data_IF_943750032364
#
_entry.id   IF_943750032364
#
_cell.length_a   1.000
_cell.length_b   1.000
_cell.length_c   1.000
_cell.angle_alpha   90.00
_cell.angle_beta   90.00
_cell.angle_gamma   90.00
#
_symmetry.space_group_name_H-M   'P 1'
#
loop_
_entity.id
_entity.type
_entity.pdbx_description
1 polymer ?
#
# COMPACT_ATOMS: atom_id res chain seq x y z
N UNK A 1 -2.07 3.95 17.96
CA UNK A 1 -0.99 4.86 18.85
C UNK A 1 -0.43 6.04 17.83
N UNK A 2 0.45 7.13 18.41
CA UNK A 2 1.11 7.89 18.04
C UNK A 2 2.60 7.67 17.46
N UNK A 3 3.01 7.81 16.80
CA UNK A 3 4.76 7.65 16.37
C UNK A 3 4.69 6.45 16.57
N UNK A 4 3.85 5.26 16.17
CA UNK A 4 4.49 3.99 15.76
C UNK A 4 4.72 3.52 14.18
N UNK A 5 5.33 2.51 14.38
CA UNK A 5 5.52 2.17 12.50
C UNK A 5 4.45 0.61 12.43
N UNK A 6 4.53 0.37 10.87
CA UNK A 6 3.92 -1.11 10.56
C UNK A 6 2.77 -1.58 11.34
N UNK A 7 1.70 -0.68 11.62
CA UNK A 7 0.72 -1.05 12.73
C UNK A 7 0.59 -1.27 13.80
N UNK A 8 1.90 -1.26 14.45
CA UNK A 8 1.89 -1.76 16.03
C UNK A 8 1.02 -1.37 16.95
N UNK A 9 0.77 -2.07 18.04
CA UNK A 9 -0.35 -1.67 19.31
C UNK A 9 -1.69 -0.84 18.21
N UNK A 10 -2.21 -1.31 16.72
CA UNK A 10 -3.31 -1.05 16.68
C UNK A 10 -4.49 -1.86 16.73
N UNK A 11 -5.31 -1.78 16.83
CA UNK A 11 -6.35 -2.62 17.02
C UNK A 11 -7.53 -2.55 16.45
N UNK A 12 -8.55 -3.14 15.65
CA UNK A 12 -10.28 -3.15 15.40
C UNK A 12 -11.05 -3.57 16.87
N UNK A 13 -11.41 -2.18 17.18
CA UNK A 13 -12.30 -2.53 18.62
C UNK A 13 -13.88 -2.44 17.80
N UNK A 14 -14.35 -4.05 18.34
CA UNK A 14 -15.75 -4.12 18.49
C UNK A 14 -16.73 -4.01 19.13
N UNK A 15 -16.50 -3.57 20.65
CA UNK A 15 -17.37 -3.26 21.63
C UNK A 15 -16.60 -2.04 22.66
N UNK A 16 -17.38 -1.32 23.09
CA UNK A 16 -16.73 -0.24 23.93
C UNK A 16 -16.06 -0.60 24.87
N UNK A 17 -16.63 -1.34 25.74
CA UNK A 17 -15.61 -2.06 27.06
C UNK A 17 -14.44 -2.63 26.36
N UNK A 18 -13.66 -2.90 24.64
CA UNK A 18 -12.94 -2.83 24.47
C UNK A 18 -11.73 -1.77 24.22
N UNK A 19 -12.61 -1.02 23.77
CA UNK A 19 -11.38 0.87 24.05
C UNK A 19 -11.23 1.05 25.28
N UNK A 20 -12.32 0.74 26.02
CA UNK A 20 -11.49 1.34 27.24
C UNK A 20 -10.00 0.99 27.87
N UNK A 21 -10.50 -0.88 27.52
CA UNK A 21 -9.09 -1.17 27.62
C UNK A 21 -8.12 -1.36 26.54
N UNK A 22 -8.27 -1.02 25.47
CA UNK A 22 -6.97 -0.34 24.55
C UNK A 22 -6.62 0.61 25.09
N UNK A 23 -7.40 1.79 25.03
CA UNK A 23 -7.01 3.30 25.22
C UNK A 23 -6.13 3.01 26.97
N UNK A 24 -5.83 2.15 27.45
CA UNK A 24 -5.22 2.23 28.74
C UNK A 24 -4.21 1.57 28.32
N UNK A 25 -4.01 0.39 27.43
CA UNK A 25 -2.76 0.05 26.81
C UNK A 25 -2.38 0.55 25.70
N UNK A 26 -2.81 1.63 25.43
CA UNK A 26 -2.32 2.38 24.11
C UNK A 26 -1.55 3.90 24.88
N UNK A 27 -1.82 4.41 25.68
CA UNK A 27 -1.32 5.10 26.81
C UNK A 27 0.61 4.36 27.21
N UNK A 28 0.29 3.40 27.04
CA UNK A 28 1.88 2.79 27.76
C UNK A 28 2.75 2.93 26.42
N UNK A 29 1.94 2.84 25.25
CA UNK A 29 3.09 2.83 24.01
C UNK A 29 3.34 4.34 23.78
N UNK A 30 2.05 5.05 24.06
CA UNK A 30 2.38 6.59 23.20
C UNK A 30 2.74 7.40 23.93
N UNK A 31 2.83 7.27 25.29
CA UNK A 31 2.82 8.10 26.69
C UNK A 31 1.92 8.95 26.88
N UNK A 32 1.97 10.23 26.74
CA UNK A 32 1.24 11.45 26.36
C UNK A 32 0.71 11.74 24.79
N UNK A 33 1.06 10.78 24.27
CA UNK A 33 0.51 11.63 22.21
C UNK A 33 -1.02 11.05 22.48
N UNK A 34 -1.53 11.67 21.55
CA UNK A 34 -3.11 11.70 21.42
C UNK A 34 -3.04 10.23 20.68
N UNK A 35 -4.26 9.33 20.83
CA UNK A 35 -4.34 8.05 19.67
C UNK A 35 -5.37 8.47 19.13
N UNK A 36 -5.39 8.11 17.81
CA UNK A 36 -6.36 8.50 16.50
C UNK A 36 -7.27 7.16 16.64
N UNK A 37 -8.55 7.61 16.50
CA UNK A 37 -9.78 6.46 16.60
C UNK A 37 -10.63 6.70 15.15
N UNK A 38 -10.16 5.67 13.93
CA UNK A 38 -10.76 5.43 12.74
C UNK A 38 -11.74 5.11 12.98
N UNK A 39 -12.99 5.35 11.81
CA UNK A 39 -14.00 4.26 11.67
C UNK A 39 -13.90 3.23 10.56
N UNK A 40 -13.92 1.77 11.23
CA UNK A 40 -13.11 1.10 10.52
C UNK A 40 -14.65 0.77 9.20
N UNK A 41 -14.01 -0.17 8.09
CA UNK A 41 -14.55 0.30 6.95
C UNK A 41 -14.64 -1.26 6.90
N UNK A 42 -15.79 -2.20 6.73
CA UNK A 42 -15.73 -3.04 6.58
C UNK A 42 -16.14 -3.22 5.36
N UNK A 43 -15.57 -4.87 5.00
CA UNK A 43 -15.89 -5.05 3.21
C UNK A 43 -15.60 -3.92 2.27
N UNK A 44 -14.25 -3.56 2.53
CA UNK A 44 -13.76 -2.30 1.58
C UNK A 44 -12.46 -2.70 1.07
N UNK A 45 -12.28 -2.81 -0.34
CA UNK A 45 -11.33 -3.33 -1.23
C UNK A 45 -9.96 -1.94 -0.88
N UNK A 46 -8.97 -2.11 -0.19
CA UNK A 46 -7.45 -1.41 0.09
C UNK A 46 -6.86 -1.62 -1.06
N UNK A 47 -6.25 -0.12 -1.46
CA UNK A 47 -5.42 -0.14 -2.69
C UNK A 47 -4.17 0.24 -2.25
N UNK A 48 -3.08 0.20 -2.45
CA UNK A 48 -1.68 1.10 -2.73
C UNK A 48 -1.66 1.63 -4.25
N UNK A 49 -1.00 2.75 -3.80
CA UNK A 49 -0.63 3.44 -4.95
C UNK A 49 1.02 3.93 -4.79
N UNK A 50 1.52 3.61 -5.72
CA UNK A 50 3.13 4.06 -5.94
C UNK A 50 2.92 5.40 -6.87
N UNK A 51 3.77 6.24 -6.73
CA UNK A 51 4.19 7.26 -7.29
C UNK A 51 5.04 8.12 -7.56
N UNK A 52 5.50 8.86 -8.71
CA UNK A 52 7.09 9.80 -8.51
C UNK A 52 6.41 11.02 -9.06
N UNK A 53 7.05 12.25 -8.45
CA UNK A 53 7.39 13.01 -8.78
C UNK A 53 8.28 14.19 -8.73
N UNK A 54 8.54 15.48 -8.87
CA UNK A 54 9.27 16.10 -9.23
C UNK A 54 9.48 17.44 -8.62
N UNK A 55 8.16 17.93 -8.10
CA UNK A 55 7.42 18.75 -7.66
C UNK A 55 6.92 20.09 -8.81
N UNK A 56 6.61 19.28 -9.89
CA UNK A 56 5.54 19.79 -11.00
C UNK A 56 4.85 18.69 -12.10
N UNK A 57 5.73 17.69 -11.86
CA UNK A 57 4.73 16.45 -13.07
C UNK A 57 4.97 15.78 -11.79
N UNK A 58 3.48 14.83 -11.84
CA UNK A 58 3.32 13.62 -11.37
C UNK A 58 3.24 11.99 -11.88
N UNK A 59 3.85 11.24 -12.06
CA UNK A 59 3.58 10.23 -12.58
C UNK A 59 3.12 8.60 -11.46
N UNK A 60 1.98 8.30 -11.81
CA UNK A 60 1.73 6.70 -11.62
C UNK A 60 2.30 5.51 -11.19
N UNK A 61 3.70 4.77 -11.08
CA UNK A 61 4.23 4.01 -10.65
C UNK A 61 3.62 2.79 -11.01
N UNK A 62 2.22 2.55 -10.62
CA UNK A 62 1.41 1.37 -9.99
C UNK A 62 0.30 1.77 -9.04
N UNK A 63 -1.03 1.20 -9.77
CA UNK A 63 -2.21 0.83 -8.86
C UNK A 63 -2.40 -0.77 -8.21
N UNK A 64 -2.10 -0.81 -7.09
CA UNK A 64 -2.45 -2.37 -6.78
C UNK A 64 -3.41 -2.45 -6.08
N UNK A 65 -4.64 -3.22 -6.00
CA UNK A 65 -5.44 -3.92 -5.40
C UNK A 65 -5.08 -4.68 -4.20
N UNK A 66 -5.55 -4.43 -3.28
CA UNK A 66 -5.40 -5.98 -2.17
C UNK A 66 -6.32 -7.08 -2.90
N UNK A 67 -6.02 -8.09 -2.39
CA UNK A 67 -6.77 -9.70 -2.29
C UNK A 67 -7.27 -9.62 -1.43
N UNK A 68 -6.80 -9.51 -0.08
CA UNK A 68 -7.17 -9.74 1.54
C UNK A 68 -8.08 -8.39 1.79
N UNK A 69 -8.89 -8.50 2.86
CA UNK A 69 -9.79 -7.67 2.71
C UNK A 69 -9.62 -5.86 3.60
N UNK A 70 -9.52 -5.02 3.71
CA UNK A 70 -9.23 -3.89 4.18
C UNK A 70 -9.02 -3.84 5.92
N UNK A 71 -8.11 -3.87 6.55
CA UNK A 71 -7.60 -3.84 7.92
C UNK A 71 -6.47 -4.91 8.36
N UNK A 72 -5.84 -5.71 7.09
CA UNK A 72 -4.76 -6.12 7.32
C UNK A 72 -3.56 -5.03 6.76
N UNK A 73 -2.30 -5.50 8.09
CA UNK A 73 -1.33 -4.46 7.22
C UNK A 73 -1.09 -4.81 5.49
N UNK A 74 -0.77 -3.46 4.82
CA UNK A 74 -0.39 -3.99 3.19
C UNK A 74 1.11 -4.63 2.65
N UNK A 75 1.96 -4.54 4.08
CA UNK A 75 2.96 -5.74 3.98
C UNK A 75 2.23 -6.93 4.03
N UNK A 76 1.47 -7.44 4.16
CA UNK A 76 0.95 -9.14 4.48
C UNK A 76 -0.17 -9.31 3.70
N UNK A 77 -0.66 -8.44 2.72
CA UNK A 77 -1.99 -8.64 1.67
C UNK A 77 -1.29 -8.98 0.90
N UNK A 78 -1.64 -10.28 -0.10
CA UNK A 78 -1.28 -10.05 -1.32
C UNK A 78 -1.69 -8.97 -2.38
N UNK A 79 -1.32 -8.48 -3.14
CA UNK A 79 -2.25 -7.56 -4.21
C UNK A 79 -1.69 -7.78 -5.51
N UNK A 80 -2.98 -7.21 -6.55
CA UNK A 80 -2.56 -7.37 -7.96
C UNK A 80 -1.86 -6.31 -8.88
N UNK A 81 -1.37 -6.47 -9.83
CA UNK A 81 -1.10 -5.02 -10.72
C UNK A 81 -1.24 -5.51 -11.85
N UNK A 82 -1.91 -4.55 -12.94
CA UNK A 82 -3.04 -4.02 -12.48
C UNK A 82 -4.48 -4.44 -11.51
N UNK A 83 -5.08 -3.67 -11.17
CA UNK A 83 -6.16 -4.09 -10.70
C UNK A 83 -7.24 -4.78 -11.04
N UNK A 84 -7.49 -5.93 -10.47
CA UNK A 84 -8.11 -6.75 -10.67
C UNK A 84 -10.02 -6.65 -10.51
N UNK A 85 -10.48 -6.00 -9.82
CA UNK A 85 -12.04 -6.11 -9.78
C UNK A 85 -12.42 -4.50 -9.86
N UNK A 86 -11.47 -3.18 -10.02
CA UNK A 86 -11.56 -1.81 -9.62
C UNK A 86 -12.14 -1.69 -11.14
N UNK A 87 -12.92 -0.95 -11.77
CA UNK A 87 -13.09 0.08 -12.73
C UNK A 87 -12.30 0.61 -13.24
N UNK A 88 -12.14 0.45 -14.60
CA UNK A 88 -11.48 2.08 -15.39
C UNK A 88 -11.74 3.43 -14.59
N UNK A 89 -12.80 3.29 -13.93
CA UNK A 89 -13.23 4.71 -13.26
C UNK A 89 -12.81 5.10 -11.86
N UNK A 90 -12.89 3.95 -10.87
CA UNK A 90 -12.39 4.33 -9.97
C UNK A 90 -10.72 4.22 -10.17
N UNK A 91 -10.14 3.69 -10.83
CA UNK A 91 -8.69 3.40 -11.40
C UNK A 91 -8.19 5.15 -11.17
N UNK A 92 -8.89 5.53 -12.38
CA UNK A 92 -8.66 6.95 -12.85
C UNK A 92 -8.97 8.47 -11.65
N UNK A 93 -9.67 7.89 -10.75
CA UNK A 93 -10.46 9.29 -9.72
C UNK A 93 -9.22 8.80 -8.50
N UNK A 94 -8.44 7.44 -8.73
CA UNK A 94 -7.63 7.10 -7.55
C UNK A 94 -6.28 7.56 -7.83
N UNK A 95 -5.96 7.47 -9.31
CA UNK A 95 -5.04 8.33 -9.96
C UNK A 95 -5.03 10.00 -9.64
N UNK A 96 -5.73 10.35 -10.24
CA UNK A 96 -6.41 11.76 -9.86
C UNK A 96 -6.04 12.44 -8.54
N UNK A 97 -6.60 11.84 -7.91
CA UNK A 97 -6.67 12.26 -6.02
C UNK A 97 -5.03 11.78 -5.41
N UNK A 98 -4.17 10.29 -5.93
CA UNK A 98 -2.93 11.08 -5.88
C UNK A 98 -1.97 11.50 -6.72
N UNK A 99 -2.09 12.43 -7.56
CA UNK A 99 -1.45 13.42 -8.49
C UNK A 99 -1.68 14.61 -7.43
N UNK A 100 -3.36 14.99 -6.67
CA UNK A 100 -3.66 16.45 -6.36
C UNK A 100 -2.61 15.86 -4.75
N UNK A 101 -2.83 15.17 -4.10
CA UNK A 101 -1.49 15.05 -3.01
C UNK A 101 -0.59 15.56 -3.19
N UNK A 102 0.54 14.78 -4.07
CA UNK A 102 1.06 14.68 -4.67
C UNK A 102 1.82 16.22 -5.08
N UNK A 103 1.43 17.17 -5.60
CA UNK A 103 1.36 18.10 -5.61
C UNK A 103 1.29 19.18 -4.39
N UNK A 104 0.13 18.85 -3.73
CA UNK A 104 0.09 19.55 -2.26
C UNK A 104 0.75 19.78 -1.47
N UNK A 105 1.69 18.48 -1.54
CA UNK A 105 2.24 18.12 -0.32
C UNK A 105 4.08 18.60 -0.73
N UNK A 106 3.84 18.33 -2.09
CA UNK A 106 5.30 18.80 -3.41
C UNK A 106 6.30 18.13 -3.12
N UNK A 107 5.67 16.96 -3.35
CA UNK A 107 7.02 15.51 -3.12
C UNK A 107 7.90 15.86 -4.27
N UNK A 108 8.76 15.14 -4.26
CA UNK A 108 9.89 15.17 -5.34
C UNK A 108 10.54 13.52 -4.45
N UNK A 109 10.47 12.78 -5.42
CA UNK A 109 11.21 11.35 -5.63
C UNK A 109 9.88 10.25 -5.43
N UNK A 110 9.79 9.73 -4.51
CA UNK A 110 8.54 8.48 -4.38
C UNK A 110 7.54 9.33 -3.22
N UNK A 111 6.64 8.66 -3.76
CA UNK A 111 5.36 8.75 -2.95
C UNK A 111 4.44 7.68 -2.72
N UNK A 112 3.75 7.34 -1.65
CA UNK A 112 2.73 5.73 -1.41
C UNK A 112 1.60 6.54 -0.65
N UNK A 113 0.65 6.25 -1.59
CA UNK A 113 -0.56 6.83 -0.53
C UNK A 113 -1.90 5.06 -0.92
N UNK A 114 -2.06 4.78 0.41
CA UNK A 114 -2.89 4.34 0.64
C UNK A 114 -4.23 4.32 0.97
N UNK A 115 -5.23 3.98 -0.17
CA UNK A 115 -6.43 4.16 0.09
C UNK A 115 -7.42 2.74 0.09
N UNK A 116 -8.77 3.18 0.58
CA UNK A 116 -10.13 2.00 0.96
C UNK A 116 -11.36 2.43 -0.09
N UNK A 117 -11.60 1.55 -0.85
CA UNK A 117 -12.42 1.97 -1.98
C UNK A 117 -14.06 0.92 -1.51
N UNK A 118 -14.89 1.95 -0.77
CA UNK A 118 -16.25 0.89 -0.33
C UNK A 118 -17.45 1.89 -0.96
N UNK A 119 -18.25 1.04 -1.44
CA UNK A 119 -19.37 1.35 -2.22
C UNK A 119 -19.28 2.43 -3.47
N UNK A 120 -18.41 2.42 -4.25
CA UNK A 120 -17.66 3.63 -5.32
C UNK A 120 -17.34 4.80 -4.79
N UNK A 121 -16.68 4.70 -3.00
CA UNK A 121 -16.53 5.89 -2.55
C UNK A 121 -14.93 5.69 -2.68
N UNK A 122 -14.00 6.75 -2.61
CA UNK A 122 -12.57 6.40 -2.02
C UNK A 122 -12.52 7.46 -0.90
N UNK A 123 -11.20 6.60 0.46
CA UNK A 123 -11.18 7.27 1.24
C UNK A 123 -9.47 6.99 1.05
N UNK A 124 -8.78 8.04 1.68
CA UNK A 124 -7.66 8.14 1.88
C UNK A 124 -7.07 7.63 3.21
N UNK A 125 -6.44 6.18 3.37
CA UNK A 125 -5.51 5.75 4.44
C UNK A 125 -4.72 6.69 5.23
N UNK A 126 -3.87 6.65 4.40
CA UNK A 126 -2.13 7.00 4.64
C UNK A 126 -1.77 7.27 3.33
N UNK A 127 -1.04 9.06 3.59
CA UNK A 127 0.14 9.24 2.71
C UNK A 127 1.61 9.33 3.13
N UNK A 128 2.18 8.52 2.54
CA UNK A 128 3.62 8.24 3.09
C UNK A 128 4.72 8.83 1.90
N UNK A 129 5.09 10.24 1.88
CA UNK A 129 6.51 10.78 1.08
C UNK A 129 7.52 10.01 1.02
N UNK A 130 7.47 9.03 0.95
CA UNK A 130 8.77 7.98 0.46
C UNK A 130 8.42 6.92 0.00
N UNK A 131 9.87 6.16 -0.38
CA UNK A 131 9.32 4.44 -1.10
C UNK A 131 8.60 3.92 -0.25
N UNK A 132 8.09 2.85 -0.59
CA UNK A 132 6.98 1.85 -0.05
C UNK A 132 7.99 0.70 -0.38
N UNK A 133 7.37 -0.49 0.25
CA UNK A 133 7.66 -2.15 -0.05
C UNK A 133 7.14 -2.03 -1.29
N UNK A 134 5.79 -1.81 -1.85
CA UNK A 134 5.40 -1.98 -3.21
C UNK A 134 6.59 -2.05 -4.11
N UNK A 135 7.37 -0.79 -4.23
CA UNK A 135 8.13 -0.36 -5.28
C UNK A 135 8.83 -1.16 -6.24
N UNK A 136 9.75 -2.42 -5.36
CA UNK A 136 10.50 -3.47 -6.04
C UNK A 136 9.05 -3.87 -6.77
N UNK A 137 8.26 -4.69 -6.24
CA UNK A 137 7.25 -5.30 -6.63
C UNK A 137 6.68 -4.85 -8.24
N UNK A 138 6.27 -3.06 -7.95
CA UNK A 138 5.70 -2.03 -9.13
C UNK A 138 6.99 -1.82 -9.82
N UNK A 139 8.37 -1.63 -9.58
CA UNK A 139 9.60 -2.28 -10.78
C UNK A 139 9.86 -3.23 -11.63
N UNK A 140 9.60 -4.72 -10.99
CA UNK A 140 9.47 -5.68 -11.33
C UNK A 140 8.38 -6.19 -12.64
N UNK A 141 7.37 -5.58 -12.01
CA UNK A 141 6.41 -5.94 -12.66
C UNK A 141 5.79 -5.10 -13.83
N UNK A 142 6.54 -3.63 -14.06
CA UNK A 142 6.37 -2.72 -15.13
C UNK A 142 8.07 -2.96 -15.61
N UNK A 143 8.97 -3.46 -15.28
CA UNK A 143 9.91 -3.42 -16.26
C UNK A 143 11.11 -1.78 -15.86
N UNK A 144 10.74 -0.76 -14.80
CA UNK A 144 11.22 0.15 -14.70
C UNK A 144 11.81 0.20 -13.64
N UNK A 145 12.88 0.95 -13.74
CA UNK A 145 13.69 0.89 -12.19
C UNK A 145 13.02 2.31 -11.45
N UNK A 146 12.36 2.23 -10.86
CA UNK A 146 11.68 2.61 -9.81
C UNK A 146 12.42 3.81 -8.84
N UNK A 147 12.64 3.09 -8.30
CA UNK A 147 13.61 3.66 -7.13
C UNK A 147 14.63 4.14 -7.45
N UNK A 148 15.74 3.67 -8.36
CA UNK A 148 16.68 4.77 -9.54
C UNK A 148 15.97 5.81 -10.26
N UNK A 149 15.15 5.62 -10.36
CA UNK A 149 14.18 6.87 -11.27
C UNK A 149 13.98 8.04 -10.37
N UNK A 150 13.34 7.86 -9.44
CA UNK A 150 13.33 8.60 -8.13
C UNK A 150 14.18 9.07 -7.11
N UNK A 151 15.94 8.47 -7.12
CA UNK A 151 16.64 8.68 -6.56
C UNK A 151 17.53 10.10 -7.24
N UNK A 152 17.07 10.01 -8.48
CA UNK A 152 17.66 10.79 -9.68
C UNK A 152 16.94 12.11 -9.60
N UNK A 153 15.78 11.96 -9.51
CA UNK A 153 14.82 13.33 -9.39
C UNK A 153 15.12 13.65 -8.06
N UNK A 154 15.15 12.80 -6.97
CA UNK A 154 15.52 13.67 -5.45
C UNK A 154 16.99 14.19 -5.70
N UNK A 155 18.42 14.25 -7.20
CA UNK A 155 19.08 14.54 -7.32
C UNK A 155 19.07 15.87 -8.24
N UNK A 156 17.87 16.23 -8.76
CA UNK A 156 17.56 17.12 -9.45
C UNK A 156 17.35 16.60 -11.21
N UNK A 157 17.31 15.63 -11.30
CA UNK A 157 16.57 15.44 -12.54
C UNK A 157 14.94 15.53 -12.77
N UNK A 158 14.51 16.12 -14.28
CA UNK A 158 13.18 15.73 -13.96
C UNK A 158 12.42 14.57 -14.81
N UNK A 159 11.45 14.34 -14.22
CA UNK A 159 10.39 13.06 -14.61
C UNK A 159 10.60 13.19 -16.28
N UNK A 160 10.56 14.25 -17.20
CA UNK A 160 10.55 14.24 -18.60
C UNK A 160 11.76 13.53 -19.03
N UNK A 161 12.91 13.24 -18.35
CA UNK A 161 14.21 13.10 -18.76
C UNK A 161 14.03 11.46 -18.54
N UNK A 162 13.52 10.62 -18.37
CA UNK A 162 12.85 9.23 -18.08
C UNK A 162 11.37 8.81 -18.99
N UNK A 163 12.11 7.76 -20.02
CA UNK A 163 10.89 6.87 -20.80
C UNK A 163 10.13 6.25 -19.49
N UNK A 164 9.34 7.20 -19.30
CA UNK A 164 7.68 6.09 -17.83
C UNK A 164 6.64 5.82 -18.82
N UNK A 165 6.51 5.38 -20.32
CA UNK A 165 5.52 4.61 -21.09
C UNK A 165 5.38 3.55 -20.42
N UNK A 166 4.55 2.68 -19.73
CA UNK A 166 3.99 1.77 -19.17
C UNK A 166 4.46 1.13 -20.64
N UNK A 167 5.30 -0.12 -21.09
CA UNK A 167 4.81 -1.33 -21.73
C UNK A 167 3.68 -1.77 -21.79
N UNK A 168 3.08 -1.65 -22.64
CA UNK A 168 1.58 -2.78 -22.46
C UNK A 168 1.86 -3.74 -22.61
N UNK A 169 2.03 -4.42 -21.85
CA UNK A 169 2.21 -5.61 -21.17
C UNK A 169 1.62 -6.83 -21.44
N UNK A 170 0.35 -6.34 -21.27
CA UNK A 170 -0.98 -7.56 -21.01
C UNK A 170 -0.48 -8.70 -20.05
N UNK A 171 0.13 -8.43 -18.74
CA UNK A 171 0.30 -9.17 -17.89
C UNK A 171 -0.17 -8.93 -16.74
N UNK A 172 -0.59 -9.47 -15.77
CA UNK A 172 -0.71 -9.56 -14.27
C UNK A 172 0.38 -10.08 -13.62
N UNK A 173 0.34 -9.11 -12.61
CA UNK A 173 1.74 -9.43 -11.32
C UNK A 173 0.44 -9.43 -10.00
N UNK A 174 0.86 -10.60 -9.56
CA UNK A 174 0.41 -10.93 -8.05
C UNK A 174 2.10 -10.63 -7.11
N UNK A 175 1.51 -10.24 -5.97
CA UNK A 175 2.39 -9.88 -5.14
C UNK A 175 1.84 -11.21 -3.84
N UNK A 176 2.33 -11.78 -3.23
CA UNK A 176 1.86 -12.53 -2.08
C UNK A 176 3.24 -12.41 -1.27
N UNK A 177 2.74 -12.49 0.09
CA UNK A 177 3.50 -12.19 1.31
C UNK A 177 4.55 -13.61 1.51
N UNK A 178 5.44 -13.77 2.12
CA UNK A 178 6.37 -14.81 3.19
C UNK A 178 6.01 -14.43 4.59
N UNK A 179 5.17 -15.87 5.29
CA UNK A 179 5.38 -15.40 6.29
C UNK A 179 6.23 -16.81 7.27
N UNK A 180 7.32 -16.17 8.21
CA UNK A 180 8.08 -17.49 8.70
C UNK A 180 7.67 -18.07 10.14
N UNK A 181 6.22 -18.59 10.04
CA UNK A 181 5.67 -18.25 11.43
C UNK A 181 6.02 -19.74 12.31
N UNK A 182 7.07 -20.87 11.14
CA UNK A 182 7.08 -21.89 12.12
C UNK A 182 8.57 -21.71 13.13
N UNK A 183 8.98 -20.10 12.71
CA UNK A 183 10.15 -19.94 13.18
C UNK A 183 9.99 -18.64 14.14
N UNK A 184 8.79 -18.10 14.47
CA UNK A 184 8.20 -17.48 15.73
C UNK A 184 7.03 -18.25 16.39
N UNK A 185 7.25 -18.73 17.56
CA UNK A 185 6.37 -19.90 18.13
C UNK A 185 5.60 -18.83 18.98
N UNK A 186 4.58 -18.88 18.75
CA UNK A 186 3.31 -18.44 19.98
C UNK A 186 3.13 -16.89 19.29
N UNK A 187 3.22 -16.51 18.13
CA UNK A 187 3.23 -15.61 17.62
C UNK A 187 1.12 -15.98 17.00
N UNK A 188 0.47 -14.90 17.03
CA UNK A 188 -0.86 -15.08 15.97
C UNK A 188 -0.80 -15.50 14.66
N UNK A 189 -1.77 -16.46 14.18
CA UNK A 189 -1.48 -16.27 12.80
C UNK A 189 -2.45 -15.72 12.60
N UNK A 190 -3.79 -14.93 13.13
CA UNK A 190 -4.40 -13.88 12.35
C UNK A 190 -3.88 -12.89 11.44
N UNK A 191 -3.84 -12.57 10.82
CA UNK A 191 -3.44 -11.16 9.40
C UNK A 191 -4.76 -10.49 10.77
N UNK A 192 -3.36 -9.21 10.58
CA UNK A 192 -4.33 -7.54 11.11
C UNK A 192 -3.32 -6.35 10.99
N UNK A 193 -4.02 -5.37 11.44
CA UNK A 193 -3.18 -4.06 11.07
C UNK A 193 -1.59 -3.99 11.53
N UNK A 194 -1.03 -4.87 12.43
CA UNK A 194 0.28 -4.96 12.35
C UNK A 194 1.46 -6.12 11.87
N UNK A 195 2.36 -5.75 11.11
CA UNK A 195 3.00 -5.93 9.82
C UNK A 195 3.36 -7.75 10.73
N UNK A 196 3.49 -8.78 9.86
CA UNK A 196 4.18 -9.89 10.11
C UNK A 196 4.97 -10.59 9.29
N UNK A 197 4.95 -10.46 7.50
CA UNK A 197 5.74 -10.60 6.91
C UNK A 197 7.39 -10.50 7.28
N UNK A 198 8.21 -11.53 6.50
CA UNK A 198 9.20 -10.86 6.34
C UNK A 198 10.29 -10.80 4.75
N UNK A 199 9.24 -10.87 3.88
CA UNK A 199 9.58 -10.80 2.42
C UNK A 199 8.05 -11.39 1.30
N UNK A 200 8.35 -11.28 0.34
CA UNK A 200 7.75 -11.42 -0.89
C UNK A 200 7.53 -12.22 -1.91
N UNK A 201 7.04 -12.87 -2.64
CA UNK A 201 6.86 -13.62 -3.95
C UNK A 201 6.15 -13.10 -4.81
N UNK A 202 6.35 -12.72 -6.31
CA UNK A 202 5.39 -12.84 -7.50
C UNK A 202 5.92 -13.42 -8.78
N UNK A 203 3.94 -14.03 -8.46
CA UNK A 203 3.56 -14.45 -10.07
C UNK A 203 3.28 -13.75 -11.24
N UNK A 204 3.54 -14.02 -12.34
CA UNK A 204 3.48 -13.13 -13.72
C UNK A 204 2.73 -13.79 -14.53
N UNK A 205 1.41 -13.75 -15.01
CA UNK A 205 1.40 -14.67 -16.34
C UNK A 205 -0.02 -13.47 -16.74
N UNK A 206 -0.54 -13.94 -18.51
CA UNK A 206 -1.80 -12.93 -18.88
C UNK A 206 -3.23 -13.27 -17.99
N UNK A 207 -3.29 -14.29 -16.98
CA UNK A 207 -4.68 -14.27 -16.36
C UNK A 207 -4.06 -14.07 -15.12
N UNK A 208 -5.39 -13.57 -14.44
CA UNK A 208 -5.23 -13.27 -12.39
C UNK A 208 -4.98 -14.54 -11.94
N UNK A 209 -5.77 -15.73 -12.04
CA UNK A 209 -5.49 -17.11 -11.26
C UNK A 209 -4.13 -17.36 -11.65
N UNK A 210 -3.50 -17.93 -12.54
CA UNK A 210 -2.67 -18.21 -12.74
C UNK A 210 -1.16 -17.43 -12.06
N UNK A 211 -1.49 -16.00 -12.30
CA UNK A 211 -0.47 -15.26 -11.93
C UNK A 211 -0.75 -15.55 -10.27
N UNK A 212 -1.51 -15.29 -9.89
CA UNK A 212 -1.69 -15.68 -8.31
C UNK A 212 -1.31 -17.31 -7.81
N UNK A 213 -1.76 -17.98 -8.52
CA UNK A 213 -0.95 -19.50 -8.71
C UNK A 213 0.65 -19.71 -8.46
N UNK A 214 0.77 -18.58 -9.23
CA UNK A 214 2.31 -18.68 -8.87
C UNK A 214 2.85 -17.86 -8.06
N UNK A 215 2.57 -17.37 -7.45
CA UNK A 215 2.67 -16.48 -6.12
C UNK A 215 2.95 -16.87 -4.70
N UNK A 216 1.89 -17.69 -4.50
CA UNK A 216 1.52 -18.88 -3.97
C UNK A 216 2.92 -19.92 -3.80
#
# INVERSE_FOLDING_TARGET
PSYVLGGRAMEVIHEASDLERYLTEAVKVSGTSPVLIDRFLEDAIEVDVDALADGESVVVAGVMEHIEEAGIHSGDSACSLPPHSLSDDLVRRIEAQTEALAHKIGVRGLMNVQFAVKDDEIYVLEVNPRASRTVPFVAKSTGRPIAKIAARIMAGDKLSAFDLSIPGGGHISVKEAVFPFARFPGVDLLLGPEMKSTGEAMGIDSDFGRAFAKAQ
#
